data_IF_511306840539
#
_entry.id   IF_511306840539
#
_cell.length_a   1.000
_cell.length_b   1.000
_cell.length_c   1.000
_cell.angle_alpha   90.00
_cell.angle_beta   90.00
_cell.angle_gamma   90.00
#
_symmetry.space_group_name_H-M   'P 1'
#
loop_
_entity.id
_entity.type
_entity.pdbx_description
1 polymer ?
#
# COMPACT_ATOMS: atom_id res chain seq x y z
N UNK A 1 22.25 4.38 1.98
CA UNK A 1 21.14 3.09 1.94
C UNK A 1 20.50 3.12 3.00
N UNK A 2 18.92 2.57 2.60
CA UNK A 2 18.15 3.15 3.89
C UNK A 2 18.44 1.96 5.15
N UNK A 3 19.16 2.40 6.15
CA UNK A 3 19.91 0.87 7.11
C UNK A 3 18.94 0.50 8.52
N UNK A 4 18.30 1.52 8.77
CA UNK A 4 16.90 0.96 9.85
C UNK A 4 16.08 1.03 9.16
N UNK A 5 15.26 -0.13 8.29
CA UNK A 5 13.80 -0.04 8.57
C UNK A 5 13.01 -1.22 9.16
N UNK A 6 11.88 -0.59 9.67
CA UNK A 6 11.22 -1.23 9.63
C UNK A 6 9.69 -1.33 9.50
N UNK A 7 9.42 -2.20 9.23
CA UNK A 7 7.77 -2.16 8.30
C UNK A 7 7.08 -3.31 9.20
N UNK A 8 5.86 -2.53 9.53
CA UNK A 8 4.44 -2.76 10.40
C UNK A 8 3.74 -3.38 10.15
N UNK A 9 2.69 -4.11 9.86
CA UNK A 9 1.70 -4.40 8.65
C UNK A 9 0.75 -4.76 9.94
N UNK A 10 -0.99 -3.58 10.22
CA UNK A 10 -1.44 -4.06 11.01
C UNK A 10 -3.56 -3.99 10.24
N UNK A 11 -3.79 -5.00 10.91
CA UNK A 11 -5.39 -5.40 10.36
C UNK A 11 -6.48 -4.62 11.57
N UNK A 12 -6.87 -2.92 11.15
CA UNK A 12 -7.45 -2.54 12.09
C UNK A 12 -9.10 -2.52 12.04
N UNK A 13 -9.75 -2.36 12.70
CA UNK A 13 -11.01 -3.07 12.74
C UNK A 13 -11.69 -1.71 13.38
N UNK A 14 -11.91 -0.71 12.73
CA UNK A 14 -12.59 0.50 13.12
C UNK A 14 -13.82 0.84 12.35
N UNK A 15 -14.59 0.65 13.00
CA UNK A 15 -15.95 0.52 12.02
C UNK A 15 -16.24 -0.78 11.04
N UNK A 16 -17.05 -0.47 10.15
CA UNK A 16 -17.52 -1.31 9.04
C UNK A 16 -16.70 -2.08 8.17
N UNK A 17 -15.73 -1.16 7.55
CA UNK A 17 -14.48 -1.52 6.79
C UNK A 17 -13.56 -2.53 7.71
N UNK A 18 -12.34 -2.87 7.29
CA UNK A 18 -11.45 -3.14 7.79
C UNK A 18 -9.89 -2.61 7.16
N UNK A 19 -9.49 -1.66 8.04
CA UNK A 19 -8.33 -0.93 7.47
C UNK A 19 -7.04 -1.77 7.40
N UNK A 20 -6.42 -1.63 6.76
CA UNK A 20 -4.85 -2.07 6.23
C UNK A 20 -3.76 -1.32 6.62
N UNK A 21 -3.26 -1.00 7.70
CA UNK A 21 -2.24 -0.25 8.06
C UNK A 21 -0.74 -0.67 7.83
N UNK A 22 -0.03 0.23 6.99
CA UNK A 22 1.37 -0.34 7.11
C UNK A 22 2.20 0.84 7.13
N UNK A 23 2.97 0.23 8.35
CA UNK A 23 3.69 1.73 8.85
C UNK A 23 5.17 1.24 8.25
N UNK A 24 5.78 2.25 7.69
CA UNK A 24 7.23 2.47 7.72
C UNK A 24 8.18 2.78 8.17
N UNK A 25 8.94 2.98 9.47
CA UNK A 25 9.79 3.22 9.91
C UNK A 25 11.40 3.45 9.13
N UNK A 26 11.44 4.59 8.72
CA UNK A 26 12.71 4.84 8.01
C UNK A 26 13.76 5.92 8.77
N UNK A 27 15.28 5.08 9.38
CA UNK A 27 16.30 6.15 10.04
C UNK A 27 16.56 7.28 9.37
N UNK A 28 16.72 8.24 10.23
CA UNK A 28 17.05 9.50 10.32
C UNK A 28 17.54 10.40 9.07
N UNK A 29 18.12 9.30 8.58
CA UNK A 29 18.92 9.40 6.91
C UNK A 29 18.15 9.02 5.34
N UNK A 30 16.69 9.13 5.75
CA UNK A 30 15.94 8.25 4.63
C UNK A 30 15.35 9.78 3.75
N UNK A 31 15.88 10.94 3.71
CA UNK A 31 15.44 11.96 3.23
C UNK A 31 15.52 12.26 1.57
N UNK A 32 15.90 11.04 1.53
CA UNK A 32 15.64 10.38 -0.54
C UNK A 32 15.06 9.26 -0.37
N UNK A 33 15.21 8.10 0.62
CA UNK A 33 14.09 6.92 0.04
C UNK A 33 12.79 6.57 -0.32
N UNK A 34 12.84 6.28 -1.51
CA UNK A 34 11.11 6.33 -1.88
C UNK A 34 10.91 4.42 -1.13
N UNK A 35 9.65 4.36 -0.94
CA UNK A 35 8.84 3.34 0.12
C UNK A 35 7.99 2.86 -1.17
N UNK A 36 8.27 1.28 -1.37
CA UNK A 36 7.27 0.67 -2.59
C UNK A 36 6.31 -0.39 -1.17
N UNK A 37 4.75 0.14 -0.88
CA UNK A 37 4.92 -0.99 -0.59
C UNK A 37 3.31 -2.42 -1.48
N UNK A 38 4.25 -3.41 -1.73
CA UNK A 38 2.93 -4.61 -2.86
C UNK A 38 1.88 -5.07 -2.19
N UNK A 39 0.90 -5.18 -2.01
CA UNK A 39 0.24 -6.09 -1.18
C UNK A 39 -0.74 -7.08 -2.05
N UNK A 40 -0.44 -8.46 -2.09
CA UNK A 40 -1.50 -8.92 -3.00
C UNK A 40 -2.48 -9.24 -1.79
N UNK A 41 -3.92 -8.64 -1.89
CA UNK A 41 -5.33 -9.30 -1.77
C UNK A 41 -5.90 -10.29 -1.78
N UNK A 42 -6.66 -11.52 -1.08
CA UNK A 42 -7.36 -12.48 -1.17
C UNK A 42 -8.50 -12.01 -1.50
N UNK A 43 -8.48 -13.29 -3.06
CA UNK A 43 -10.38 -13.04 -3.33
C UNK A 43 -11.47 -12.97 -2.57
N UNK A 44 -11.99 -12.04 -3.25
CA UNK A 44 -13.45 -11.62 -2.53
C UNK A 44 -12.72 -10.28 -1.74
N UNK A 45 -12.07 -9.56 -1.32
CA UNK A 45 -11.57 -8.32 -0.70
C UNK A 45 -11.98 -7.65 -2.09
N UNK A 46 -12.42 -6.47 -1.42
CA UNK A 46 -12.90 -5.19 -2.20
C UNK A 46 -12.40 -4.01 -1.38
N UNK A 47 -11.69 -2.92 -1.93
CA UNK A 47 -11.07 -2.14 -1.86
C UNK A 47 -12.11 -1.25 -2.08
N UNK A 48 -12.32 0.13 -1.29
CA UNK A 48 -12.71 1.26 -1.25
C UNK A 48 -12.18 2.40 -2.26
N UNK A 49 -12.68 2.61 -3.44
CA UNK A 49 -12.04 3.33 -4.62
C UNK A 49 -11.85 4.43 -3.67
N UNK A 50 -12.88 5.58 -2.76
CA UNK A 50 -12.96 6.80 -2.31
C UNK A 50 -11.59 6.78 -1.64
N UNK A 51 -11.40 5.30 -0.55
CA UNK A 51 -10.21 5.79 0.69
C UNK A 51 -8.91 6.01 -0.41
N UNK A 52 -8.93 4.76 -1.71
CA UNK A 52 -7.98 4.98 -2.70
C UNK A 52 -7.06 6.18 -3.16
N UNK A 53 -8.86 6.84 -3.37
CA UNK A 53 -8.00 8.27 -4.15
C UNK A 53 -7.72 8.96 -3.45
N UNK A 54 -8.15 9.47 -1.62
CA UNK A 54 -7.94 9.87 -1.04
C UNK A 54 -6.21 10.05 -0.57
N UNK A 55 -5.81 8.57 -0.50
CA UNK A 55 -4.53 8.56 -0.52
C UNK A 55 -3.45 9.25 -1.58
N UNK A 56 -3.99 8.67 -2.79
CA UNK A 56 -3.28 9.58 -4.16
C UNK A 56 -3.67 11.08 -4.14
N UNK A 57 -4.47 12.49 -3.50
CA UNK A 57 -4.56 13.30 -3.21
C UNK A 57 -3.46 13.73 -2.58
N UNK A 58 -2.71 13.41 -1.32
CA UNK A 58 -1.53 12.79 -0.74
C UNK A 58 -0.33 13.27 -2.12
N UNK A 59 -0.32 13.91 -2.55
CA UNK A 59 0.99 13.98 -3.60
C UNK A 59 2.31 12.85 -3.56
N UNK A 60 2.24 12.76 -1.97
CA UNK A 60 3.43 12.04 -1.46
C UNK A 60 3.16 10.22 -1.98
N UNK A 61 1.98 9.93 -1.99
CA UNK A 61 1.48 8.60 -2.18
C UNK A 61 0.92 7.96 -4.01
N UNK A 62 1.91 7.51 -4.26
CA UNK A 62 1.33 6.75 -5.42
C UNK A 62 0.32 5.55 -5.65
N UNK A 63 -0.99 5.16 -5.57
CA UNK A 63 -1.31 3.65 -5.60
C UNK A 63 -1.41 3.39 -6.86
N UNK A 64 -1.12 1.45 -7.04
CA UNK A 64 -1.53 1.06 -8.61
C UNK A 64 -2.22 0.34 -8.14
N UNK A 65 -3.93 -0.47 -8.47
CA UNK A 65 -4.45 -1.56 -8.13
C UNK A 65 -4.29 -2.17 -9.67
N UNK A 66 -3.98 -3.58 -9.61
CA UNK A 66 -4.31 -4.09 -10.71
C UNK A 66 -5.31 -5.29 -9.95
N UNK A 67 -6.20 -5.15 -10.71
CA UNK A 67 -7.40 -6.92 -10.53
C UNK A 67 -6.53 -7.69 -11.52
N UNK A 68 -6.56 -8.82 -10.07
CA UNK A 68 -5.49 -9.88 -10.57
C UNK A 68 -6.08 -11.06 -11.82
N UNK A 69 -7.59 -10.36 -12.26
CA UNK A 69 -8.49 -11.40 -13.20
C UNK A 69 -7.89 -10.51 -14.82
N UNK A 70 -7.27 -9.40 -14.67
CA UNK A 70 -6.56 -9.16 -15.77
C UNK A 70 -5.09 -9.21 -16.03
N UNK A 71 -4.33 -9.80 -14.90
CA UNK A 71 -2.94 -9.87 -15.58
C UNK A 71 -2.97 -11.34 -15.70
N UNK A 72 -3.06 -11.62 -17.10
CA UNK A 72 -2.85 -12.54 -18.44
C UNK A 72 -2.04 -12.05 -19.00
N UNK A 73 -1.85 -10.84 -19.84
CA UNK A 73 -0.94 -10.53 -20.87
C UNK A 73 -0.26 -9.02 -20.78
N UNK A 74 0.74 -9.34 -19.36
CA UNK A 74 2.09 -8.38 -19.39
C UNK A 74 2.96 -9.51 -19.05
N UNK A 75 3.55 -10.24 -19.78
CA UNK A 75 4.42 -11.20 -19.51
C UNK A 75 5.16 -11.75 -20.93
N UNK A 76 4.94 -10.86 -22.08
CA UNK A 76 6.09 -11.50 -23.16
C UNK A 76 6.43 -10.18 -23.45
#
# INVERSE_FOLDING_TARGET
ACRDTAVTQELLKEGFHRDLLVKVELGEDAGGCAVAAQMRLPPGIYVDPYELATLQQHNLTKVICFRISQCQEMWL
#
